data_IF_697899067549
#
_entry.id   IF_697899067549
#
_cell.length_a   1.000
_cell.length_b   1.000
_cell.length_c   1.000
_cell.angle_alpha   90.00
_cell.angle_beta   90.00
_cell.angle_gamma   90.00
#
_symmetry.space_group_name_H-M   'P 1'
#
loop_
_entity.id
_entity.type
_entity.pdbx_description
1 polymer ?
#
# COMPACT_ATOMS: atom_id res chain seq x y z
N UNK A 1 12.98 -18.00 8.90
CA UNK A 1 12.36 -16.76 9.29
C UNK A 1 13.83 -16.43 9.58
N UNK A 2 15.33 -17.08 10.89
CA UNK A 2 16.46 -16.29 11.14
C UNK A 2 16.87 -16.46 10.04
N UNK A 3 17.40 -17.64 9.36
CA UNK A 3 18.03 -17.46 7.74
C UNK A 3 17.81 -15.95 7.32
N UNK A 4 16.64 -15.87 6.75
CA UNK A 4 16.43 -14.55 5.87
C UNK A 4 16.94 -13.41 6.81
N UNK A 5 16.75 -13.19 7.83
CA UNK A 5 17.48 -11.83 8.57
C UNK A 5 19.11 -12.36 8.48
N UNK A 6 19.56 -13.36 8.64
CA UNK A 6 21.35 -13.76 8.20
C UNK A 6 21.44 -13.41 7.20
N UNK A 7 20.64 -13.82 5.90
CA UNK A 7 21.11 -13.02 4.69
C UNK A 7 21.02 -11.82 4.36
N UNK A 8 20.14 -10.87 4.83
CA UNK A 8 19.98 -9.62 4.60
C UNK A 8 20.74 -8.86 5.32
N UNK A 9 21.45 -9.73 6.99
CA UNK A 9 22.66 -8.45 7.15
C UNK A 9 24.54 -8.74 6.01
N UNK A 10 24.23 -10.32 5.49
CA UNK A 10 25.25 -10.34 4.42
C UNK A 10 25.52 -9.65 3.74
N UNK A 11 23.46 -9.67 3.14
CA UNK A 11 24.07 -8.21 1.80
C UNK A 11 23.92 -7.40 2.11
N UNK A 12 24.09 -6.48 3.32
CA UNK A 12 23.99 -5.20 4.02
C UNK A 12 26.01 -5.19 3.90
N UNK A 13 25.71 -5.90 4.47
CA UNK A 13 27.82 -5.83 5.13
C UNK A 13 28.17 -5.74 3.61
N UNK A 14 27.82 -6.88 2.52
CA UNK A 14 28.68 -7.52 0.91
C UNK A 14 28.48 -5.57 0.37
N UNK A 15 27.58 -5.01 0.24
CA UNK A 15 27.47 -4.14 0.21
C UNK A 15 28.13 -2.52 0.01
N UNK A 16 28.79 -2.69 1.68
CA UNK A 16 29.48 -1.47 1.68
C UNK A 16 28.63 -0.42 2.89
N UNK A 17 27.38 -1.01 2.74
CA UNK A 17 26.37 -0.21 3.58
C UNK A 17 26.54 0.15 5.08
N UNK A 18 27.83 -1.24 5.60
CA UNK A 18 27.68 -2.06 7.16
C UNK A 18 29.25 -1.82 7.50
N UNK A 19 29.56 -1.31 8.35
CA UNK A 19 30.95 -1.72 9.20
C UNK A 19 30.78 -2.49 10.76
N UNK A 20 31.04 -3.05 10.83
CA UNK A 20 30.80 -4.13 11.96
C UNK A 20 30.89 -3.23 13.19
N UNK A 21 31.57 -2.17 13.93
CA UNK A 21 31.75 -1.55 15.18
C UNK A 21 30.37 -0.15 15.09
N UNK A 22 29.95 -0.15 13.90
CA UNK A 22 29.14 0.71 13.87
C UNK A 22 27.45 0.38 13.36
N UNK A 23 27.30 -0.72 13.54
CA UNK A 23 26.15 -1.61 13.32
C UNK A 23 24.61 -0.83 14.34
N UNK A 24 24.73 -0.61 15.00
CA UNK A 24 23.93 -0.02 15.63
C UNK A 24 23.66 1.45 15.58
N UNK A 25 24.49 2.14 15.14
CA UNK A 25 24.87 3.53 14.39
C UNK A 25 23.84 3.80 13.57
N UNK A 26 24.68 3.06 12.61
CA UNK A 26 24.44 2.74 11.13
C UNK A 26 22.71 2.77 11.29
N UNK A 27 22.58 2.09 11.92
CA UNK A 27 20.65 1.44 11.84
C UNK A 27 20.20 2.58 12.37
N UNK A 28 20.56 3.12 13.97
CA UNK A 28 19.91 4.34 14.32
C UNK A 28 19.62 5.45 12.84
N UNK A 29 20.61 5.49 12.39
CA UNK A 29 20.95 6.62 11.22
C UNK A 29 20.24 6.44 9.83
N UNK A 30 19.90 5.26 9.99
CA UNK A 30 19.01 4.70 8.50
C UNK A 30 17.48 4.92 9.24
N UNK A 31 17.23 4.52 10.71
CA UNK A 31 16.02 4.46 10.75
C UNK A 31 15.60 6.73 11.14
N UNK A 32 16.26 7.32 11.22
CA UNK A 32 16.29 8.98 11.69
C UNK A 32 16.56 9.56 10.31
N UNK A 33 16.66 8.58 9.23
CA UNK A 33 16.53 9.32 7.96
C UNK A 33 15.10 9.50 7.32
N UNK A 34 14.85 10.86 7.03
CA UNK A 34 13.95 11.48 6.91
C UNK A 34 12.83 10.87 5.91
N UNK A 35 13.72 9.69 4.61
CA UNK A 35 13.15 9.11 3.52
C UNK A 35 12.61 7.51 4.64
N UNK A 36 13.15 6.98 5.45
CA UNK A 36 12.78 5.83 5.85
C UNK A 36 11.52 6.60 6.96
N UNK A 37 11.30 7.31 7.48
CA UNK A 37 10.16 7.74 8.16
C UNK A 37 9.05 8.22 7.25
N UNK A 38 9.65 8.69 5.57
CA UNK A 38 8.55 8.95 4.78
C UNK A 38 7.57 8.01 4.53
N UNK A 39 8.58 6.48 4.18
CA UNK A 39 8.01 5.49 3.41
C UNK A 39 7.48 4.67 4.48
N UNK A 40 7.84 4.60 5.81
CA UNK A 40 6.91 4.36 6.94
C UNK A 40 5.68 4.79 6.97
N UNK A 41 5.82 6.62 6.50
CA UNK A 41 4.35 6.90 6.71
C UNK A 41 3.63 6.16 5.61
N UNK A 42 4.06 6.46 5.01
CA UNK A 42 3.30 6.40 3.28
C UNK A 42 2.94 5.04 3.50
N UNK A 43 3.23 4.02 3.55
CA UNK A 43 3.02 2.08 4.44
C UNK A 43 1.99 2.27 5.51
N UNK A 44 2.18 2.99 6.64
CA UNK A 44 1.09 3.15 7.63
C UNK A 44 -0.28 3.74 7.19
N UNK A 45 -0.16 5.03 6.00
CA UNK A 45 -1.20 5.46 5.78
C UNK A 45 -2.24 4.01 4.83
N UNK A 46 -1.67 3.58 4.17
CA UNK A 46 -1.89 2.69 3.16
C UNK A 46 -3.30 1.38 3.89
N UNK A 47 -2.34 1.13 5.35
CA UNK A 47 -3.02 0.32 5.79
C UNK A 47 -4.71 1.13 6.50
N UNK A 48 -4.24 1.45 7.22
CA UNK A 48 -5.48 1.99 8.36
C UNK A 48 -6.43 3.19 7.85
N UNK A 49 -5.69 4.03 7.85
CA UNK A 49 -6.58 5.54 7.36
C UNK A 49 -7.05 5.97 5.51
N UNK A 50 -6.30 5.47 4.99
CA UNK A 50 -6.57 4.94 3.90
C UNK A 50 -7.71 4.27 3.61
N UNK A 51 -8.47 3.28 4.30
CA UNK A 51 -9.34 2.18 3.96
C UNK A 51 -10.91 3.14 4.13
N UNK A 52 -10.58 4.00 5.44
CA UNK A 52 -11.32 4.81 6.30
C UNK A 52 -12.04 5.82 5.33
N UNK A 53 -11.01 5.85 5.03
CA UNK A 53 -10.88 7.55 3.52
C UNK A 53 -12.06 7.16 2.35
N UNK A 54 -11.15 5.96 1.98
CA UNK A 54 -12.22 5.49 0.48
C UNK A 54 -13.86 5.07 0.71
N UNK A 55 -13.73 4.51 2.41
CA UNK A 55 -15.03 3.84 2.37
C UNK A 55 -16.11 5.65 2.62
N UNK A 56 -15.61 6.45 3.46
CA UNK A 56 -16.38 8.22 3.91
C UNK A 56 -16.48 8.33 2.42
N UNK A 57 -15.35 8.41 1.81
CA UNK A 57 -15.73 9.65 0.65
C UNK A 57 -16.34 8.83 -0.69
N UNK A 58 -16.17 7.30 -0.88
CA UNK A 58 -17.14 6.61 -2.24
C UNK A 58 -18.70 6.75 -1.23
N UNK A 59 -19.07 6.44 -0.22
CA UNK A 59 -20.37 6.21 0.70
C UNK A 59 -21.01 7.98 0.51
N UNK A 60 -20.13 8.69 0.95
CA UNK A 60 -20.69 9.90 0.93
C UNK A 60 -20.88 10.06 -0.47
N UNK A 61 -20.36 10.40 -1.41
CA UNK A 61 -20.47 10.87 -2.98
C UNK A 61 -21.21 10.12 -4.16
N UNK A 62 -21.46 8.66 -3.44
CA UNK A 62 -22.54 7.91 -3.80
C UNK A 62 -23.80 7.56 -3.66
N UNK A 63 -23.72 7.11 -2.17
CA UNK A 63 -25.15 7.24 -1.42
C UNK A 63 -25.32 8.52 -0.36
N UNK A 64 -24.94 9.05 -0.64
CA UNK A 64 -25.12 10.73 0.30
C UNK A 64 -25.43 9.97 1.96
N UNK A 65 -25.07 9.11 2.39
CA UNK A 65 -25.69 7.96 3.47
C UNK A 65 -24.03 7.93 4.40
N UNK A 66 -24.56 7.39 5.35
CA UNK A 66 -22.95 7.35 6.14
C UNK A 66 -23.03 5.93 5.49
N UNK A 67 -21.16 5.57 5.92
CA UNK A 67 -20.79 3.99 5.43
C UNK A 67 -21.21 3.25 6.06
N UNK A 68 -21.34 2.53 5.64
CA UNK A 68 -22.14 0.64 6.40
C UNK A 68 -20.26 -0.16 6.25
N UNK A 69 -19.77 -0.02 7.49
CA UNK A 69 -18.39 -0.93 8.13
C UNK A 69 -18.36 -2.45 8.08
N UNK A 70 -20.04 -2.62 8.45
CA UNK A 70 -20.00 -4.16 8.54
C UNK A 70 -19.32 -5.07 7.24
N UNK A 71 -19.70 -4.34 6.02
CA UNK A 71 -19.23 -5.07 5.07
C UNK A 71 -17.89 -5.08 4.66
N UNK A 72 -17.75 -3.50 5.00
CA UNK A 72 -16.04 -2.90 4.77
C UNK A 72 -14.90 -3.88 5.79
N UNK A 73 -15.64 -4.23 6.88
CA UNK A 73 -14.63 -5.29 7.92
C UNK A 73 -14.48 -6.83 6.66
N UNK A 74 -14.65 -7.39 5.88
CA UNK A 74 -14.82 -8.90 5.43
C UNK A 74 -13.53 -8.52 4.50
N UNK A 75 -13.64 -7.64 3.68
CA UNK A 75 -12.61 -7.16 2.68
C UNK A 75 -11.58 -6.23 3.07
N UNK A 76 -11.66 -5.50 3.98
CA UNK A 76 -10.82 -4.83 4.82
C UNK A 76 -9.15 -4.93 4.55
N UNK A 77 -8.56 -6.26 4.94
CA UNK A 77 -7.85 -7.44 4.64
C UNK A 77 -6.84 -7.16 3.26
N UNK A 78 -8.24 -7.87 2.26
CA UNK A 78 -7.36 -7.67 0.63
C UNK A 78 -6.96 -6.16 0.42
N UNK A 79 -8.40 -5.44 0.36
CA UNK A 79 -7.69 -3.93 0.26
C UNK A 79 -6.41 -3.31 0.50
N UNK A 80 -6.38 -4.12 2.11
CA UNK A 80 -4.90 -3.43 2.31
C UNK A 80 -4.09 -4.08 1.82
N UNK A 81 -4.00 -5.30 1.36
CA UNK A 81 -2.84 -6.18 0.54
C UNK A 81 -2.81 -5.22 -0.27
N UNK A 82 -4.22 -5.48 -1.55
CA UNK A 82 -3.41 -5.16 -2.47
C UNK A 82 -3.20 -3.44 -2.83
N UNK A 83 -3.72 -2.35 -2.19
CA UNK A 83 -3.22 -1.27 -2.16
C UNK A 83 -1.73 -1.22 -1.70
N UNK A 84 -0.86 -2.08 -0.73
CA UNK A 84 0.54 -2.68 -0.83
C UNK A 84 1.08 -2.88 -1.89
N UNK A 85 0.92 -3.72 -2.38
CA UNK A 85 1.38 -4.53 -3.48
C UNK A 85 0.89 -3.36 -4.41
N UNK A 86 0.38 -2.85 -5.17
CA UNK A 86 -0.13 -1.43 -6.33
C UNK A 86 0.97 -0.53 -5.55
N UNK A 87 1.29 0.04 -4.30
CA UNK A 87 2.15 1.13 -4.18
C UNK A 87 3.51 0.30 -4.39
N UNK A 88 3.73 -0.45 -4.01
CA UNK A 88 5.37 -1.19 -4.25
C UNK A 88 5.41 -1.46 -5.35
N UNK A 89 4.82 -1.99 -6.25
CA UNK A 89 4.69 -1.93 -8.03
C UNK A 89 5.27 -0.30 -8.54
N UNK A 90 4.56 0.67 -8.14
CA UNK A 90 4.26 1.62 -8.38
C UNK A 90 5.71 2.39 -8.09
N UNK A 91 6.29 2.09 -6.97
CA UNK A 91 7.25 2.53 -6.24
C UNK A 91 8.64 1.90 -7.21
N UNK A 92 8.27 0.50 -7.58
CA UNK A 92 9.31 -0.24 -8.45
C UNK A 92 9.25 0.44 -9.91
N UNK A 93 8.19 1.20 -10.26
CA UNK A 93 8.13 1.68 -11.65
C UNK A 93 7.69 0.50 -12.43
N UNK A 94 6.82 -0.55 -12.27
CA UNK A 94 6.45 -1.67 -12.72
C UNK A 94 4.96 -1.55 -12.52
N UNK A 95 4.62 -0.30 -13.28
CA UNK A 95 2.65 0.26 -13.63
C UNK A 95 2.00 -0.55 -13.76
N UNK A 96 2.41 -1.85 -15.05
CA UNK A 96 2.01 -2.76 -15.64
C UNK A 96 1.13 -3.96 -14.45
N UNK A 97 1.62 -3.60 -13.69
CA UNK A 97 1.07 -4.95 -12.43
C UNK A 97 0.05 -4.63 -11.57
N UNK A 98 -0.22 -3.21 -11.69
CA UNK A 98 -0.94 -2.61 -10.80
C UNK A 98 -2.51 -2.89 -11.41
N UNK A 99 -3.01 -3.18 -12.85
CA UNK A 99 -4.41 -3.51 -13.08
C UNK A 99 -4.31 -5.33 -12.62
N UNK A 100 -3.20 -5.79 -12.69
CA UNK A 100 -2.81 -7.40 -12.45
C UNK A 100 -3.27 -7.92 -10.76
N UNK A 101 -2.92 -6.71 -9.73
CA UNK A 101 -3.45 -7.16 -8.48
C UNK A 101 -4.89 -6.54 -8.46
N UNK A 102 -5.28 -5.75 -8.99
CA UNK A 102 -6.90 -5.75 -9.02
C UNK A 102 -8.16 -6.71 -9.19
N UNK A 103 -7.08 -7.49 -10.24
CA UNK A 103 -8.42 -8.08 -10.98
C UNK A 103 -8.50 -8.94 -10.33
N UNK A 104 -7.60 -9.85 -9.15
CA UNK A 104 -8.75 -10.71 -8.13
C UNK A 104 -9.90 -10.25 -8.07
N UNK A 105 -9.67 -9.14 -7.28
CA UNK A 105 -10.90 -8.77 -6.47
C UNK A 105 -11.66 -8.46 -7.39
N UNK A 106 -11.48 -7.61 -8.44
CA UNK A 106 -12.77 -7.44 -9.68
C UNK A 106 -13.21 -9.22 -9.77
N UNK A 107 -12.74 -10.18 -9.78
CA UNK A 107 -13.08 -11.75 -10.32
C UNK A 107 -13.99 -12.22 -9.20
N UNK A 108 -13.39 -11.92 -8.13
CA UNK A 108 -14.03 -12.73 -6.68
C UNK A 108 -15.44 -11.86 -6.23
N UNK A 109 -15.22 -10.23 -6.01
CA UNK A 109 -16.28 -9.44 -5.47
C UNK A 109 -17.35 -9.56 -6.53
N UNK A 110 -16.80 -9.53 -7.88
CA UNK A 110 -17.61 -9.25 -8.85
C UNK A 110 -19.17 -10.00 -8.70
N UNK A 111 -18.77 -11.21 -7.93
CA UNK A 111 -19.63 -12.55 -8.50
C UNK A 111 -20.56 -12.01 -7.18
N UNK A 112 -20.24 -11.72 -5.98
CA UNK A 112 -21.00 -11.83 -4.50
C UNK A 112 -21.86 -10.02 -4.98
N UNK A 113 -21.35 -9.11 -5.62
CA UNK A 113 -21.99 -7.40 -5.69
C UNK A 113 -23.00 -7.68 -7.04
N UNK A 114 -22.59 -8.68 -7.77
CA UNK A 114 -24.11 -8.78 -9.11
C UNK A 114 -25.00 -9.25 -8.27
N UNK A 115 -25.19 -9.84 -7.38
CA UNK A 115 -26.57 -10.19 -7.05
C UNK A 115 -27.02 -8.91 -5.98
N UNK A 116 -26.34 -8.12 -5.27
CA UNK A 116 -26.83 -6.92 -4.52
C UNK A 116 -26.89 -5.90 -5.39
N UNK A 117 -27.14 -5.43 -6.14
CA UNK A 117 -27.56 -4.52 -6.97
C UNK A 117 -26.63 -2.94 -7.03
N UNK A 118 -25.45 -3.45 -6.09
CA UNK A 118 -24.40 -2.06 -5.28
C UNK A 118 -22.78 -2.24 -6.63
N UNK A 119 -23.24 -3.05 -7.66
CA UNK A 119 -22.41 -2.55 -8.41
C UNK A 119 -21.54 -1.08 -8.52
N UNK A 120 -22.12 -0.24 -8.45
CA UNK A 120 -21.65 1.22 -8.56
C UNK A 120 -20.88 1.39 -7.69
N UNK A 121 -21.01 1.62 -6.23
CA UNK A 121 -20.42 1.56 -5.22
C UNK A 121 -18.94 0.77 -5.39
N UNK A 122 -19.26 -0.71 -5.18
CA UNK A 122 -18.32 -1.46 -5.49
C UNK A 122 -17.04 -0.88 -6.40
N UNK A 123 -17.15 -0.43 -8.18
CA UNK A 123 -16.93 0.09 -8.86
C UNK A 123 -15.87 1.55 -8.09
N UNK A 124 -16.58 2.30 -7.95
CA UNK A 124 -16.42 3.58 -6.87
C UNK A 124 -15.06 3.09 -6.36
N UNK A 125 -15.40 2.40 -5.17
CA UNK A 125 -14.53 2.06 -3.87
C UNK A 125 -13.52 1.24 -4.44
N UNK A 126 -13.16 0.57 -5.71
CA UNK A 126 -11.89 0.29 -6.39
C UNK A 126 -11.29 0.77 -7.48
N UNK A 127 -11.87 1.71 -8.08
CA UNK A 127 -11.18 3.03 -8.52
C UNK A 127 -10.56 4.19 -7.89
N UNK A 128 -11.02 4.51 -6.30
CA UNK A 128 -10.45 5.19 -5.75
C UNK A 128 -10.12 5.02 -4.40
N UNK A 129 -9.48 3.29 -4.29
CA UNK A 129 -8.56 2.88 -3.41
C UNK A 129 -7.18 2.76 -4.60
N UNK A 130 -7.78 2.51 -5.41
CA UNK A 130 -6.40 2.18 -7.11
C UNK A 130 -5.85 3.56 -6.98
N UNK A 131 -6.75 4.52 -7.46
CA UNK A 131 -6.64 5.67 -7.44
C UNK A 131 -4.83 6.55 -6.20
N UNK A 132 -5.87 6.08 -5.22
CA UNK A 132 -5.39 6.81 -3.47
C UNK A 132 -3.43 5.71 -3.45
N UNK A 133 -3.40 4.44 -4.10
CA UNK A 133 -2.36 3.70 -4.05
C UNK A 133 -1.26 4.06 -4.63
N UNK A 134 -2.19 4.89 -5.99
CA UNK A 134 -1.00 4.86 -7.34
C UNK A 134 -0.26 6.29 -6.99
N UNK A 135 -1.17 7.37 -6.46
CA UNK A 135 -0.94 8.69 -5.82
C UNK A 135 0.70 8.35 -4.49
N UNK A 136 -0.18 7.62 -3.79
CA UNK A 136 1.07 7.45 -2.65
C UNK A 136 2.29 7.16 -3.25
N UNK A 137 2.25 5.29 -3.99
CA UNK A 137 3.28 5.00 -5.10
C UNK A 137 3.83 6.22 -5.86
N UNK A 138 3.26 6.76 -6.44
CA UNK A 138 4.13 8.05 -7.39
C UNK A 138 5.27 8.53 -6.28
N UNK A 139 4.48 9.24 -5.42
CA UNK A 139 4.80 10.57 -4.05
C UNK A 139 5.98 9.72 -3.79
N UNK A 140 6.08 8.62 -2.99
CA UNK A 140 7.05 8.28 -2.67
C UNK A 140 8.15 7.95 -3.79
N UNK A 141 8.00 7.70 -4.79
CA UNK A 141 8.89 7.08 -5.62
C UNK A 141 9.70 8.82 -6.21
N UNK A 142 8.82 9.35 -6.33
CA UNK A 142 9.22 10.89 -6.61
C UNK A 142 10.17 11.19 -5.42
N UNK A 143 9.90 10.89 -4.28
CA UNK A 143 10.98 10.73 -2.93
C UNK A 143 12.13 10.66 -3.13
N UNK A 144 12.41 9.48 -4.04
CA UNK A 144 13.14 8.62 -3.97
C UNK A 144 14.57 9.20 -5.29
N UNK A 145 13.73 9.55 -6.10
CA UNK A 145 14.25 10.14 -7.35
C UNK A 145 15.19 11.78 -6.75
N UNK A 146 14.25 12.23 -6.57
CA UNK A 146 14.79 13.58 -5.69
C UNK A 146 15.92 13.59 -4.65
N UNK A 147 16.15 12.45 -4.32
CA UNK A 147 17.52 12.42 -3.43
C UNK A 147 18.57 11.93 -3.63
N UNK A 148 18.77 11.52 -5.22
CA UNK A 148 19.98 11.25 -5.71
C UNK A 148 20.71 12.05 -6.77
#
# INVERSE_FOLDING_TARGET
QLAHVIFILVALMGSGYMAMPSLVSDLVRALQSDRVAAFALGYAFITMPAWILVEFMVYGLVNGSAPDFSQALKVKYVGILERGLITTFVVLGQFTLVPLVALPRLMFESRDVMETHQARLYVAELLASVSLAVMIGLALKGLMVSGG
#
